data_IF_324739487477
#
_entry.id   IF_324739487477
#
_cell.length_a   1.000
_cell.length_b   1.000
_cell.length_c   1.000
_cell.angle_alpha   90.00
_cell.angle_beta   90.00
_cell.angle_gamma   90.00
#
_symmetry.space_group_name_H-M   'P 1'
#
loop_
_entity.id
_entity.type
_entity.pdbx_description
1 polymer ?
#
# COMPACT_ATOMS: atom_id res chain seq x y z
N UNK A 1 10.93 -13.83 9.74
CA UNK A 1 10.47 -14.03 8.44
C UNK A 1 11.60 -14.54 7.96
N UNK A 2 11.65 -15.81 6.94
CA UNK A 2 12.37 -16.05 6.27
C UNK A 2 11.41 -15.61 5.21
N UNK A 3 12.05 -14.63 4.34
CA UNK A 3 11.73 -13.73 3.18
C UNK A 3 11.99 -14.72 1.95
N UNK A 4 10.38 -14.65 1.25
CA UNK A 4 10.84 -15.49 0.21
C UNK A 4 12.22 -15.41 -0.69
N UNK A 5 12.40 -16.49 -0.98
CA UNK A 5 14.17 -15.80 -1.98
C UNK A 5 13.14 -15.76 -2.86
N UNK A 6 13.06 -14.38 -3.40
CA UNK A 6 12.82 -14.17 -4.55
C UNK A 6 13.95 -13.63 -5.39
N UNK A 7 15.06 -14.06 -4.88
CA UNK A 7 16.00 -13.70 -6.40
C UNK A 7 15.43 -14.44 -7.80
N UNK A 8 14.27 -13.00 -7.78
CA UNK A 8 13.34 -12.63 -9.38
C UNK A 8 12.34 -11.71 -9.14
N UNK A 9 12.37 -11.42 -10.61
CA UNK A 9 10.97 -10.21 -10.39
C UNK A 9 9.62 -11.54 -10.58
N UNK A 10 8.66 -11.16 -9.64
CA UNK A 10 7.58 -12.27 -9.51
C UNK A 10 6.42 -11.45 -10.52
N UNK A 11 6.49 -11.74 -11.51
CA UNK A 11 5.08 -11.68 -12.45
C UNK A 11 3.60 -12.84 -11.72
N UNK A 12 3.08 -12.47 -10.68
CA UNK A 12 2.15 -12.68 -9.56
C UNK A 12 0.47 -11.59 -10.65
N UNK A 13 0.05 -12.28 -11.52
CA UNK A 13 -1.01 -12.10 -11.81
C UNK A 13 -2.41 -12.56 -11.25
N UNK A 14 -3.16 -11.87 -10.65
CA UNK A 14 -3.76 -11.86 -9.57
C UNK A 14 -5.41 -11.65 -10.43
N UNK A 15 -6.23 -12.77 -11.08
CA UNK A 15 -7.52 -12.68 -11.92
C UNK A 15 -8.61 -12.45 -10.85
N UNK A 16 -9.05 -11.46 -10.33
CA UNK A 16 -10.44 -11.19 -9.79
C UNK A 16 -12.05 -11.23 -10.38
N UNK A 17 -12.72 -11.51 -9.80
CA UNK A 17 -14.15 -11.41 -10.58
C UNK A 17 -14.28 -10.03 -10.13
N UNK A 18 -14.87 -9.68 -11.50
CA UNK A 18 -15.58 -8.46 -11.44
C UNK A 18 -16.81 -7.83 -10.89
N UNK A 19 -16.57 -8.27 -9.44
CA UNK A 19 -17.18 -7.64 -8.25
C UNK A 19 -17.05 -5.80 -7.57
N UNK A 20 -15.49 -5.84 -8.53
CA UNK A 20 -15.08 -4.06 -8.03
C UNK A 20 -14.91 -3.55 -8.83
N UNK A 21 -16.24 -3.17 -9.44
CA UNK A 21 -16.88 -2.00 -10.42
C UNK A 21 -16.15 -0.87 -10.22
N UNK A 22 -16.40 -0.24 -8.97
CA UNK A 22 -15.07 0.47 -8.42
C UNK A 22 -14.00 0.99 -8.60
N UNK A 23 -13.52 -0.19 -8.40
CA UNK A 23 -11.80 -0.04 -8.50
C UNK A 23 -11.53 -0.34 -10.17
N UNK A 24 -12.48 -1.24 -11.04
CA UNK A 24 -12.27 -0.81 -12.40
C UNK A 24 -12.27 0.44 -12.62
N UNK A 25 -12.97 1.53 -12.18
CA UNK A 25 -13.59 2.61 -12.28
C UNK A 25 -12.52 3.75 -11.83
N UNK A 26 -12.23 3.13 -11.31
CA UNK A 26 -11.15 4.38 -10.30
C UNK A 26 -9.34 4.31 -10.97
N UNK A 27 -9.06 2.84 -11.18
CA UNK A 27 -7.97 2.53 -12.21
C UNK A 27 -7.72 2.97 -13.60
N UNK A 28 -9.24 2.84 -14.36
CA UNK A 28 -9.21 3.80 -15.78
C UNK A 28 -9.34 5.25 -15.39
N UNK A 29 -9.97 6.23 -14.76
CA UNK A 29 -9.86 7.49 -14.44
C UNK A 29 -8.84 8.05 -14.24
N UNK A 30 -7.82 7.09 -12.86
CA UNK A 30 -6.63 7.23 -12.54
C UNK A 30 -5.35 7.21 -13.75
N UNK A 31 -6.17 6.09 -14.48
CA UNK A 31 -4.79 5.91 -16.09
C UNK A 31 -5.13 7.10 -16.64
N UNK A 32 -6.34 7.69 -17.40
CA UNK A 32 -6.44 9.00 -17.76
C UNK A 32 -5.56 10.10 -16.89
N UNK A 33 -5.89 10.23 -15.80
CA UNK A 33 -4.62 11.62 -14.91
C UNK A 33 -3.36 11.41 -15.07
N UNK A 34 -2.60 10.26 -15.51
CA UNK A 34 -1.24 9.46 -15.75
C UNK A 34 -0.97 9.68 -17.03
N UNK A 35 -1.46 9.88 -18.44
CA UNK A 35 -1.34 9.79 -19.51
C UNK A 35 -0.60 11.19 -19.78
N UNK A 36 0.54 11.43 -19.53
CA UNK A 36 1.69 12.49 -20.17
C UNK A 36 2.43 11.95 -21.10
N UNK A 37 2.79 12.03 -22.24
CA UNK A 37 3.05 11.43 -24.15
C UNK A 37 3.97 10.23 -23.85
N UNK A 38 4.81 10.08 -22.62
CA UNK A 38 6.08 9.12 -22.73
C UNK A 38 6.14 8.02 -21.77
N UNK A 39 5.75 7.20 -21.95
CA UNK A 39 6.45 5.98 -21.53
C UNK A 39 5.59 4.68 -22.43
N UNK A 40 6.95 4.31 -23.51
CA UNK A 40 6.59 3.04 -24.05
C UNK A 40 6.71 1.85 -23.56
N UNK A 41 6.65 1.01 -22.57
CA UNK A 41 7.38 -0.17 -22.31
C UNK A 41 6.88 -1.46 -22.75
N UNK A 42 8.86 -1.52 -23.50
CA UNK A 42 8.49 -2.93 -24.57
C UNK A 42 8.58 -4.35 -23.39
N UNK A 43 7.77 -5.11 -24.07
CA UNK A 43 7.57 -6.65 -23.49
C UNK A 43 8.89 -7.10 -23.93
N UNK A 44 9.06 -8.27 -22.95
CA UNK A 44 10.03 -9.57 -23.29
C UNK A 44 9.55 -10.71 -22.58
N UNK A 45 9.48 -11.57 -22.89
CA UNK A 45 9.49 -12.93 -21.85
C UNK A 45 9.97 -13.33 -21.05
N UNK A 46 9.57 -13.79 -19.73
CA UNK A 46 10.37 -14.63 -18.70
C UNK A 46 9.19 -15.22 -17.72
N UNK A 47 9.87 -15.86 -17.17
CA UNK A 47 8.67 -17.27 -16.25
C UNK A 47 7.39 -17.02 -15.47
N UNK A 48 6.69 -17.54 -15.55
CA UNK A 48 5.34 -16.91 -15.03
C UNK A 48 5.17 -17.87 -14.09
N UNK A 49 4.15 -17.44 -12.65
CA UNK A 49 3.40 -18.24 -12.17
C UNK A 49 2.21 -17.79 -12.08
N UNK A 50 1.33 -18.55 -12.88
CA UNK A 50 -0.21 -18.11 -12.97
C UNK A 50 -1.15 -19.15 -11.85
N UNK A 51 -1.65 -18.59 -11.02
CA UNK A 51 -2.58 -18.42 -10.14
C UNK A 51 -4.37 -18.77 -10.78
N UNK A 52 -4.36 -19.64 -11.51
CA UNK A 52 -6.33 -19.35 -12.00
C UNK A 52 -7.05 -19.88 -11.05
N UNK A 53 -8.34 -19.73 -10.32
CA UNK A 53 -9.21 -20.04 -9.72
C UNK A 53 -10.47 -20.41 -10.31
N UNK A 54 -10.30 -21.28 -11.93
CA UNK A 54 -10.95 -21.66 -12.63
C UNK A 54 -11.87 -23.05 -12.05
N UNK A 55 -12.72 -23.51 -11.86
CA UNK A 55 -13.30 -24.32 -11.09
C UNK A 55 -12.78 -25.98 -12.32
N UNK A 56 -13.28 -26.89 -12.01
CA UNK A 56 -12.22 -27.89 -13.09
C UNK A 56 -13.01 -28.35 -14.01
N UNK A 57 -14.13 -27.86 -14.66
CA UNK A 57 -15.20 -27.96 -15.21
C UNK A 57 -16.45 -27.24 -15.81
N UNK A 58 -15.88 -26.20 -16.43
CA UNK A 58 -16.66 -25.64 -17.16
C UNK A 58 -16.26 -25.54 -18.88
N UNK A 59 -17.18 -25.82 -19.68
CA UNK A 59 -17.07 -25.89 -20.68
C UNK A 59 -17.04 -24.48 -21.73
N UNK A 60 -15.56 -24.63 -22.47
CA UNK A 60 -14.97 -23.84 -23.15
C UNK A 60 -16.00 -22.45 -24.25
N UNK A 61 -16.75 -22.07 -23.89
CA UNK A 61 -17.74 -21.27 -24.53
C UNK A 61 -18.67 -20.33 -24.08
N UNK A 62 -18.15 -19.58 -23.35
CA UNK A 62 -18.76 -18.06 -23.23
C UNK A 62 -18.34 -17.59 -21.66
N UNK A 63 -17.18 -16.09 -21.54
CA UNK A 63 -17.33 -15.48 -20.91
C UNK A 63 -16.03 -14.46 -21.21
N UNK A 64 -15.53 -13.77 -22.49
CA UNK A 64 -14.85 -12.54 -22.30
C UNK A 64 -15.40 -11.53 -22.26
N UNK A 65 -17.01 -11.07 -21.32
CA UNK A 65 -17.57 -9.61 -21.35
C UNK A 65 -17.25 -9.57 -19.49
N UNK A 66 -16.58 -9.95 -18.71
CA UNK A 66 -16.72 -9.61 -17.36
C UNK A 66 -14.90 -8.52 -17.03
N UNK A 67 -15.44 -7.14 -16.65
CA UNK A 67 -14.48 -6.54 -15.77
C UNK A 67 -13.22 -7.90 -15.36
N UNK A 68 -12.07 -7.22 -15.39
CA UNK A 68 -10.73 -7.67 -15.14
C UNK A 68 -9.60 -6.93 -14.50
N UNK A 69 -9.08 -7.31 -13.22
CA UNK A 69 -8.08 -6.60 -12.54
C UNK A 69 -7.01 -7.83 -12.57
N UNK A 70 -5.41 -7.20 -13.03
CA UNK A 70 -4.57 -7.51 -13.07
C UNK A 70 -3.41 -6.47 -11.91
N UNK A 71 -2.84 -7.65 -10.97
CA UNK A 71 -1.77 -6.80 -10.22
C UNK A 71 -0.36 -7.70 -10.96
N UNK A 72 0.61 -7.35 -11.38
CA UNK A 72 1.88 -7.18 -11.54
C UNK A 72 3.05 -6.76 -10.47
N UNK A 73 3.76 -7.75 -9.51
CA UNK A 73 4.95 -6.99 -8.35
C UNK A 73 6.12 -7.09 -9.52
N UNK A 74 6.68 -6.02 -9.04
CA UNK A 74 7.66 -5.73 -9.97
C UNK A 74 9.51 -5.89 -9.14
N UNK A 75 9.51 -5.38 -8.14
CA UNK A 75 9.86 -4.83 -6.98
C UNK A 75 9.78 -5.08 -5.48
N UNK A 76 10.69 -5.78 -4.66
CA UNK A 76 10.69 -5.33 -3.47
C UNK A 76 11.10 -4.38 -2.64
N UNK A 77 9.99 -3.54 -1.91
CA UNK A 77 10.88 -2.54 -1.32
C UNK A 77 11.35 -2.55 0.24
N UNK A 78 11.09 -3.55 0.74
CA UNK A 78 10.82 -3.75 2.12
C UNK A 78 9.63 -4.55 2.85
N UNK A 79 10.48 -5.59 4.14
CA UNK A 79 9.45 -6.08 5.35
C UNK A 79 9.49 -5.21 6.45
N UNK A 80 8.36 -4.98 6.69
CA UNK A 80 7.75 -4.82 8.07
C UNK A 80 7.35 -6.17 9.07
N UNK A 81 6.85 -5.52 10.25
CA UNK A 81 6.43 -6.73 11.37
C UNK A 81 5.04 -7.46 10.60
N UNK A 82 4.25 -6.82 9.57
CA UNK A 82 2.97 -6.80 9.52
C UNK A 82 3.15 -7.60 7.98
N UNK A 83 3.74 -6.44 7.06
CA UNK A 83 3.73 -6.52 5.55
C UNK A 83 5.18 -6.63 5.27
N UNK A 84 5.22 -7.60 3.71
CA UNK A 84 6.11 -7.21 2.65
C UNK A 84 5.50 -6.34 1.57
N UNK A 85 6.45 -4.91 1.06
CA UNK A 85 6.07 -4.41 0.60
C UNK A 85 6.84 -4.26 -0.85
N UNK A 86 5.93 -3.98 -1.99
CA UNK A 86 6.19 -4.40 -3.27
C UNK A 86 5.57 -3.42 -4.43
N UNK A 87 6.87 -2.57 -5.41
CA UNK A 87 6.29 -2.03 -6.36
C UNK A 87 5.10 -3.18 -7.15
N UNK A 88 4.00 -2.36 -7.61
CA UNK A 88 3.56 -2.85 -8.41
C UNK A 88 2.53 -2.27 -9.67
N UNK A 89 2.10 -2.81 -10.61
CA UNK A 89 1.22 -2.14 -11.30
C UNK A 89 -0.01 -3.14 -11.33
N UNK A 90 -1.06 -1.84 -11.25
CA UNK A 90 -2.38 -2.61 -11.10
C UNK A 90 -2.74 -2.20 -12.64
N UNK A 91 -3.39 -3.28 -13.36
CA UNK A 91 -4.22 -3.18 -14.78
C UNK A 91 -5.59 -3.27 -14.48
N UNK A 92 -6.41 -2.62 -14.97
CA UNK A 92 -7.96 -2.77 -15.09
C UNK A 92 -8.39 -2.92 -16.67
N UNK A 93 -8.98 -4.10 -17.20
CA UNK A 93 -9.70 -4.46 -18.33
C UNK A 93 -11.18 -4.28 -18.52
N UNK A 94 -11.96 -3.69 -19.04
CA UNK A 94 -13.35 -3.70 -19.31
C UNK A 94 -13.22 -4.01 -20.90
N UNK A 95 -14.72 -5.03 -20.98
CA UNK A 95 -14.87 -5.74 -21.77
C UNK A 95 -14.78 -4.62 -23.34
N UNK A 96 -14.01 -5.38 -24.37
CA UNK A 96 -14.55 -4.44 -25.22
C UNK A 96 -12.99 -2.89 -25.11
N UNK A 97 -12.49 -3.02 -24.16
CA UNK A 97 -12.00 -1.78 -23.86
C UNK A 97 -10.69 -1.50 -23.87
N UNK A 98 -9.33 -0.72 -23.56
CA UNK A 98 -8.11 -0.55 -23.66
C UNK A 98 -8.18 -1.30 -21.81
N UNK A 99 -6.71 -1.60 -21.53
CA UNK A 99 -6.33 -2.25 -20.22
C UNK A 99 -5.76 -0.77 -19.97
N UNK A 100 -6.03 -0.54 -18.66
CA UNK A 100 -5.92 1.04 -17.78
C UNK A 100 -4.82 0.24 -16.77
N UNK A 101 -3.60 0.93 -16.63
CA UNK A 101 -2.34 0.57 -15.83
C UNK A 101 -2.09 1.83 -15.05
N UNK A 102 -2.27 1.59 -13.73
CA UNK A 102 -1.30 2.74 -12.76
C UNK A 102 -0.71 2.00 -11.80
N UNK A 103 0.89 2.75 -11.56
CA UNK A 103 1.93 2.51 -10.72
C UNK A 103 1.05 2.41 -9.00
N UNK A 104 1.38 1.67 -8.13
CA UNK A 104 1.10 1.23 -7.06
C UNK A 104 2.19 0.59 -6.21
N UNK A 105 1.72 0.61 -4.88
CA UNK A 105 2.43 -0.50 -3.79
C UNK A 105 1.47 -1.11 -3.41
N UNK A 106 1.90 -2.81 -3.34
CA UNK A 106 1.16 -3.74 -2.80
C UNK A 106 1.78 -3.92 -1.16
N UNK A 107 1.36 -4.13 -0.61
CA UNK A 107 1.63 -4.79 0.73
C UNK A 107 0.94 -5.87 0.89
N UNK A 108 1.63 -7.18 1.31
CA UNK A 108 1.06 -9.04 1.20
C UNK A 108 1.46 -8.92 2.56
N UNK A 109 0.76 -9.68 3.29
CA UNK A 109 1.05 -10.89 3.91
C UNK A 109 0.94 -12.54 4.13
N UNK A 110 1.45 -13.22 4.02
CA UNK A 110 1.25 -15.12 3.90
C UNK A 110 0.53 -15.46 5.51
N UNK A 111 -0.51 -15.57 5.83
CA UNK A 111 -1.22 -15.96 6.74
C UNK A 111 -1.17 -17.46 7.21
N UNK A 112 -0.66 -18.75 5.73
CA UNK A 112 0.08 -19.69 6.19
C UNK A 112 1.17 -19.77 6.99
N UNK A 113 2.12 -19.13 6.56
CA UNK A 113 3.82 -18.89 7.13
C UNK A 113 3.28 -18.61 9.20
N UNK A 114 2.38 -17.63 9.09
CA UNK A 114 2.28 -17.77 10.40
C UNK A 114 1.51 -18.59 11.19
N UNK A 115 0.78 -19.87 10.74
CA UNK A 115 0.92 -20.83 11.71
C UNK A 115 1.47 -22.01 12.25
N UNK A 116 2.99 -21.84 11.67
CA UNK A 116 4.11 -22.62 12.10
C UNK A 116 3.95 -23.11 13.69
N UNK A 117 4.20 -24.13 14.48
CA UNK A 117 4.70 -24.10 15.72
C UNK A 117 5.82 -23.28 15.96
N UNK A 118 6.95 -23.56 14.99
CA UNK A 118 8.08 -22.68 15.50
C UNK A 118 7.99 -21.02 15.40
N UNK A 119 6.78 -20.67 15.15
CA UNK A 119 7.10 -19.07 14.90
C UNK A 119 6.20 -18.70 16.49
N UNK A 120 5.22 -19.77 16.80
CA UNK A 120 4.71 -19.92 18.22
C UNK A 120 6.34 -19.35 19.48
N UNK A 121 6.99 -20.20 19.35
CA UNK A 121 7.84 -20.65 20.13
C UNK A 121 8.71 -19.16 20.23
N UNK A 122 8.75 -18.53 18.58
CA UNK A 122 9.94 -17.41 18.46
C UNK A 122 9.18 -15.59 19.10
N UNK A 123 7.78 -15.84 19.32
CA UNK A 123 7.18 -14.89 20.08
C UNK A 123 6.26 -13.98 19.16
N UNK A 124 6.21 -14.31 17.71
CA UNK A 124 5.87 -14.02 16.50
C UNK A 124 4.13 -13.43 17.09
N UNK A 125 3.84 -12.22 16.23
CA UNK A 125 2.33 -12.12 16.61
C UNK A 125 1.06 -13.35 16.18
N UNK A 126 0.38 -13.28 17.25
CA UNK A 126 -0.68 -14.29 17.14
C UNK A 126 -1.56 -13.51 15.52
N UNK A 127 -1.94 -14.68 14.94
CA UNK A 127 -2.75 -14.73 14.06
C UNK A 127 -3.70 -13.78 14.10
N UNK A 128 -4.40 -13.31 15.36
CA UNK A 128 -5.40 -12.18 15.74
C UNK A 128 -4.95 -10.87 15.61
N UNK A 129 -3.38 -10.49 15.92
CA UNK A 129 -2.41 -9.30 16.04
C UNK A 129 -2.28 -8.94 14.71
N UNK A 130 -1.74 -9.89 13.70
CA UNK A 130 -1.68 -9.42 12.27
C UNK A 130 -2.95 -9.14 11.82
N UNK A 131 -3.98 -9.79 11.48
CA UNK A 131 -5.44 -9.22 11.45
C UNK A 131 -5.86 -8.18 12.14
N UNK A 132 -6.02 -7.93 12.87
CA UNK A 132 -5.44 -6.35 13.79
C UNK A 132 -4.95 -5.51 13.20
N UNK A 133 -3.65 -5.57 12.94
CA UNK A 133 -2.71 -4.74 12.56
C UNK A 133 -3.38 -4.13 11.08
N UNK A 134 -3.79 -5.38 10.06
CA UNK A 134 -3.90 -5.12 8.78
C UNK A 134 -5.45 -4.37 8.93
N UNK A 135 -5.87 -4.56 9.81
CA UNK A 135 -7.43 -3.73 9.38
C UNK A 135 -7.60 -2.43 10.21
N UNK A 136 -6.63 -2.03 11.06
CA UNK A 136 -5.56 -0.88 11.62
C UNK A 136 -5.15 0.05 10.84
N UNK A 137 -4.70 -0.95 9.77
CA UNK A 137 -4.20 0.52 8.59
C UNK A 137 -4.63 0.68 7.62
N UNK A 138 -6.15 -0.19 7.39
CA UNK A 138 -6.44 -0.40 6.27
C UNK A 138 -7.81 1.14 6.83
N UNK A 139 -8.13 1.04 8.12
CA UNK A 139 -9.32 1.90 8.54
C UNK A 139 -8.58 3.62 8.43
N UNK A 140 -7.16 3.09 9.47
CA UNK A 140 -6.29 4.87 9.34
C UNK A 140 -5.87 5.33 7.60
N UNK A 141 -6.06 4.57 6.86
CA UNK A 141 -5.32 5.30 5.28
C UNK A 141 -6.85 6.00 4.69
N UNK A 142 -8.27 4.99 5.30
CA UNK A 142 -9.43 5.48 4.48
C UNK A 142 -9.91 6.82 5.66
N UNK A 143 -9.13 6.82 6.56
CA UNK A 143 -9.39 8.08 7.69
C UNK A 143 -8.98 8.87 7.41
N UNK A 144 -7.56 9.31 6.82
CA UNK A 144 -6.70 9.99 6.51
C UNK A 144 -6.65 10.43 4.95
N UNK A 145 -7.56 9.83 3.96
CA UNK A 145 -8.18 9.86 2.84
C UNK A 145 -9.22 11.46 2.75
N UNK A 146 -9.98 10.83 3.64
CA UNK A 146 -11.04 11.47 4.34
C UNK A 146 -10.60 13.12 4.41
N UNK A 147 -9.80 12.97 5.81
CA UNK A 147 -9.29 14.32 6.57
C UNK A 147 -8.21 15.29 6.76
N UNK A 148 -7.49 14.40 5.59
CA UNK A 148 -6.24 14.74 5.20
C UNK A 148 -5.69 14.56 3.86
N UNK A 149 -6.35 14.90 3.00
CA UNK A 149 -6.24 14.45 1.47
C UNK A 149 -5.02 14.37 1.10
N UNK A 150 -4.43 13.57 0.80
CA UNK A 150 -3.11 13.81 -0.07
C UNK A 150 -1.72 13.75 0.91
N UNK A 151 -1.92 12.91 2.44
CA UNK A 151 -1.00 13.18 3.06
C UNK A 151 -0.67 12.24 2.81
N UNK A 152 -1.59 10.37 3.04
CA UNK A 152 -1.08 9.34 2.80
C UNK A 152 -1.22 8.69 1.56
N UNK A 153 -0.66 7.79 1.24
CA UNK A 153 -1.14 7.22 0.44
C UNK A 153 -2.50 6.75 0.14
N UNK A 154 -3.38 6.18 -0.79
CA UNK A 154 -4.81 6.52 -1.46
C UNK A 154 -4.80 4.50 -1.21
N UNK A 155 -5.62 3.84 -0.12
CA UNK A 155 -5.91 2.91 -0.54
C UNK A 155 -6.31 2.08 -1.53
N UNK A 156 -6.45 1.67 -2.66
CA UNK A 156 -7.15 1.45 -3.73
C UNK A 156 -8.03 -0.23 -3.11
N UNK A 157 -7.63 -0.72 -2.75
CA UNK A 157 -7.96 -2.27 -2.62
C UNK A 157 -7.47 -2.86 -1.83
N UNK A 158 -8.29 -3.71 -0.79
CA UNK A 158 -7.68 -5.04 -0.30
C UNK A 158 -8.27 -6.06 -0.67
N UNK A 159 -7.46 -7.41 -0.52
CA UNK A 159 -8.14 -8.48 -1.14
C UNK A 159 -7.70 -9.66 -0.33
N UNK A 160 -8.37 -10.95 -0.03
CA UNK A 160 -7.99 -11.57 0.77
C UNK A 160 -8.33 -13.14 -0.53
N UNK A 161 -7.06 -13.92 -0.45
CA UNK A 161 -7.04 -14.86 -1.17
C UNK A 161 -6.47 -16.14 -1.25
N UNK A 162 -7.10 -17.32 -0.35
CA UNK A 162 -6.66 -18.30 0.56
C UNK A 162 -6.40 -17.61 1.81
N UNK A 163 -4.76 -17.82 2.12
CA UNK A 163 -4.26 -17.75 3.12
C UNK A 163 -3.11 -16.08 2.88
N UNK A 164 -3.50 -15.55 1.83
CA UNK A 164 -3.10 -14.24 1.67
C UNK A 164 -4.05 -12.96 1.87
N UNK A 165 -3.38 -11.48 1.86
CA UNK A 165 -3.51 -10.45 2.51
C UNK A 165 -2.68 -9.79 1.50
N UNK A 166 -3.93 -9.23 0.46
CA UNK A 166 -3.09 -7.84 0.01
C UNK A 166 -3.53 -6.77 0.13
N UNK A 167 -2.93 -5.72 0.01
CA UNK A 167 -3.76 -4.27 0.28
C UNK A 167 -2.60 -3.27 -0.63
N UNK A 168 -3.53 -3.17 -2.09
CA UNK A 168 -3.01 -1.97 -3.08
C UNK A 168 -3.27 -0.41 -2.45
N UNK A 169 -1.83 0.04 -2.69
CA UNK A 169 -2.09 1.71 -2.20
C UNK A 169 -1.58 2.37 -3.62
N UNK A 170 -1.86 3.48 -3.30
CA UNK A 170 -0.96 4.95 -4.48
C UNK A 170 0.13 4.75 -4.05
N UNK A 171 0.93 4.68 -5.27
CA UNK A 171 2.53 4.83 -5.33
C UNK A 171 2.74 5.71 -5.42
N UNK A 172 3.77 6.21 -3.59
CA UNK A 172 3.58 8.00 -3.41
C UNK A 172 5.27 8.21 -3.92
N UNK A 173 6.12 7.62 -4.83
CA UNK A 173 7.36 7.79 -4.95
C UNK A 173 8.11 7.61 -4.01
N UNK A 174 9.22 8.20 -4.06
CA UNK A 174 10.48 8.01 -3.49
C UNK A 174 10.87 8.51 -2.11
N UNK A 175 11.66 8.21 -1.22
CA UNK A 175 11.83 8.79 0.32
C UNK A 175 13.14 10.15 -0.49
N UNK A 176 12.32 11.43 0.69
CA UNK A 176 13.06 12.15 0.58
C UNK A 176 14.46 12.30 1.14
N UNK A 177 15.07 13.14 0.38
CA UNK A 177 16.72 12.99 -0.05
C UNK A 177 17.18 13.90 1.13
N UNK A 178 18.22 13.61 2.13
CA UNK A 178 19.38 14.40 3.04
C UNK A 178 20.58 15.19 2.44
N UNK A 179 20.65 16.77 2.95
CA UNK A 179 20.11 17.20 3.53
C UNK A 179 19.10 17.49 3.26
N UNK A 180 18.15 17.86 4.12
CA UNK A 180 16.48 18.56 4.11
C UNK A 180 16.73 20.30 3.90
N UNK A 181 16.23 20.31 3.11
CA UNK A 181 16.15 22.36 3.17
C UNK A 181 14.96 22.68 3.81
N UNK A 182 14.83 23.83 4.26
CA UNK A 182 14.09 24.81 5.58
C UNK A 182 12.82 24.74 5.06
N UNK A 183 12.47 24.53 3.42
CA UNK A 183 11.07 24.26 2.70
C UNK A 183 10.44 22.80 3.34
N UNK A 184 11.54 21.98 3.30
CA UNK A 184 10.25 20.35 3.00
C UNK A 184 10.90 20.39 4.56
N UNK A 185 11.62 20.90 5.15
CA UNK A 185 11.31 20.51 6.94
C UNK A 185 9.90 21.03 7.46
N UNK A 186 9.44 22.35 6.64
CA UNK A 186 8.01 23.10 7.04
C UNK A 186 7.38 22.14 6.49
N UNK A 187 7.32 21.67 5.50
CA UNK A 187 6.46 20.88 4.78
C UNK A 187 5.99 19.55 5.41
N UNK A 188 7.24 18.94 6.00
CA UNK A 188 7.36 17.49 6.63
C UNK A 188 6.50 17.57 8.34
N UNK A 189 6.88 18.69 8.90
CA UNK A 189 6.09 19.45 10.38
C UNK A 189 4.67 20.15 10.24
N UNK A 190 4.16 20.27 8.72
CA UNK A 190 2.81 20.67 8.12
C UNK A 190 2.19 19.64 7.86
N UNK A 191 2.60 18.44 7.22
CA UNK A 191 1.81 16.99 7.16
C UNK A 191 1.75 16.51 8.94
N UNK A 192 2.71 16.59 9.30
CA UNK A 192 2.36 15.98 10.81
C UNK A 192 1.46 16.16 11.84
N UNK A 193 1.19 17.44 11.34
CA UNK A 193 0.13 18.37 12.03
C UNK A 193 -1.24 18.12 11.65
N UNK A 194 -1.15 18.04 10.10
CA UNK A 194 -2.16 17.15 9.32
C UNK A 194 -2.90 16.13 9.62
N UNK A 195 -2.23 15.04 9.76
CA UNK A 195 -2.13 14.15 10.22
C UNK A 195 -3.11 13.79 12.20
N UNK A 196 -2.20 14.93 12.71
CA UNK A 196 -3.01 15.07 14.44
C UNK A 196 -4.17 15.66 14.26
N UNK A 197 -4.49 16.30 12.95
CA UNK A 197 -5.93 17.20 13.42
C UNK A 197 -6.75 16.32 12.51
N UNK A 198 -6.69 15.08 11.63
CA UNK A 198 -7.50 14.42 11.25
C UNK A 198 -7.62 13.23 12.85
N UNK A 199 -7.13 13.28 13.81
CA UNK A 199 -6.85 12.54 14.94
C UNK A 199 -6.61 10.71 14.79
N UNK A 200 -5.26 10.84 14.08
CA UNK A 200 -4.25 9.89 13.95
C UNK A 200 -2.70 10.64 14.65
N UNK A 201 -2.19 9.63 15.07
CA UNK A 201 -0.54 9.82 15.39
C UNK A 201 0.04 8.24 14.34
N UNK A 202 1.33 8.78 13.79
CA UNK A 202 2.33 7.83 12.84
C UNK A 202 2.83 6.91 13.40
N UNK A 203 3.18 6.91 15.01
CA UNK A 203 3.61 6.04 15.94
C UNK A 203 5.10 5.48 15.70
N UNK A 204 5.29 5.75 13.95
CA UNK A 204 7.04 5.71 14.10
C UNK A 204 7.30 6.72 12.84
N UNK A 205 8.00 7.80 13.45
CA UNK A 205 8.35 9.03 13.33
C UNK A 205 9.80 8.76 12.46
N UNK A 206 9.87 8.19 10.96
CA UNK A 206 11.36 7.99 10.66
C UNK A 206 11.62 8.41 9.21
N UNK A 207 12.24 9.38 8.65
CA UNK A 207 12.72 9.94 7.28
C UNK A 207 12.66 9.00 6.53
N UNK A 208 12.55 8.09 6.63
CA UNK A 208 12.49 6.88 5.43
C UNK A 208 11.05 6.34 4.87
N UNK A 209 10.04 7.19 5.97
CA UNK A 209 8.57 7.30 5.95
C UNK A 209 8.37 8.46 5.04
N UNK A 210 8.93 8.90 4.87
CA UNK A 210 8.37 10.46 4.19
C UNK A 210 8.97 10.22 2.86
N UNK A 211 8.00 10.70 1.82
CA UNK A 211 8.10 9.95 0.41
C UNK A 211 7.39 11.21 -0.32
N UNK A 212 8.22 11.52 -1.25
CA UNK A 212 7.90 12.64 -2.70
C UNK A 212 7.26 11.92 -3.94
N UNK A 213 5.98 12.16 -4.25
CA UNK A 213 5.10 11.90 -5.41
C UNK A 213 6.21 12.31 -6.49
N UNK A 214 5.71 11.99 -7.86
CA UNK A 214 6.04 12.62 -9.51
C UNK A 214 5.71 13.98 -9.47
N UNK A 215 4.39 14.39 -8.61
CA UNK A 215 4.17 15.32 -8.69
C UNK A 215 5.20 16.60 -7.60
N UNK A 216 5.82 15.91 -7.05
CA UNK A 216 6.95 16.79 -5.49
C UNK A 216 5.96 16.77 -4.51
N UNK A 217 4.74 16.23 -4.58
CA UNK A 217 3.91 16.00 -3.12
C UNK A 217 4.45 15.50 -1.96
N UNK A 218 4.37 15.84 -0.99
CA UNK A 218 5.11 14.88 0.19
C UNK A 218 3.99 14.34 0.78
N UNK A 219 4.46 12.85 0.76
CA UNK A 219 3.49 11.94 1.99
C UNK A 219 3.99 11.00 2.47
N UNK A 220 3.60 10.94 3.58
CA UNK A 220 3.62 10.16 4.55
C UNK A 220 3.49 8.63 4.38
N UNK A 221 4.12 7.56 4.64
CA UNK A 221 4.05 6.18 4.50
C UNK A 221 4.18 5.33 5.56
N UNK A 222 4.26 4.09 5.37
CA UNK A 222 4.16 2.99 6.61
C UNK A 222 3.77 3.21 8.01
N UNK A 223 2.40 2.94 7.77
CA UNK A 223 1.05 3.06 8.80
C UNK A 223 1.02 2.07 9.68
N UNK A 224 1.99 1.18 9.49
CA UNK A 224 1.69 -0.06 10.89
C UNK A 224 1.65 0.24 12.36
N UNK A 225 2.34 1.13 12.62
CA UNK A 225 2.37 2.06 13.91
C UNK A 225 1.45 2.52 14.39
N UNK A 226 0.74 3.30 13.63
CA UNK A 226 -0.16 4.25 13.52
C UNK A 226 -1.51 3.90 14.12
N UNK A 227 -2.10 4.53 14.60
CA UNK A 227 -3.31 4.55 15.80
C UNK A 227 -4.03 5.73 15.87
N UNK A 228 -5.21 5.81 15.84
CA UNK A 228 -6.51 6.60 16.45
C UNK A 228 -6.22 7.53 17.59
N UNK A 229 -6.41 8.39 18.06
CA UNK A 229 -6.24 9.55 19.61
C UNK A 229 -7.31 10.44 19.42
N UNK A 230 -8.07 10.42 20.28
CA UNK A 230 -9.13 11.66 20.73
C UNK A 230 -8.11 12.74 20.95
N UNK A 231 -8.11 13.81 19.97
CA UNK A 231 -7.46 14.99 20.08
C UNK A 231 -7.90 16.26 21.46
N UNK A 232 -9.19 16.04 21.57
CA UNK A 232 -9.34 16.72 22.65
C UNK A 232 -9.66 16.55 24.04
N UNK A 233 -9.11 15.03 24.15
CA UNK A 233 -8.60 14.39 25.32
C UNK A 233 -7.68 14.96 25.69
N UNK A 234 -7.22 15.05 27.15
CA UNK A 234 -5.38 15.33 27.63
C UNK A 234 -4.19 14.01 27.34
N UNK A 235 -5.22 13.21 27.21
CA UNK A 235 -4.03 11.60 26.87
C UNK A 235 -3.81 11.80 25.34
N UNK A 236 -4.53 11.90 24.27
CA UNK A 236 -4.41 12.37 23.30
C UNK A 236 -3.53 13.09 23.00
N UNK A 237 -3.57 14.22 22.98
CA UNK A 237 -2.65 15.96 23.41
C UNK A 237 -1.25 15.48 23.34
N UNK A 238 -0.74 14.93 24.98
CA UNK A 238 0.39 14.62 25.39
C UNK A 238 1.39 13.32 24.35
N UNK A 239 0.40 12.37 23.69
CA UNK A 239 0.20 11.54 22.58
C UNK A 239 0.94 12.52 21.53
N UNK A 240 0.27 13.40 21.01
CA UNK A 240 0.84 13.96 19.73
C UNK A 240 1.72 15.07 20.14
N UNK A 241 1.96 15.92 20.88
CA UNK A 241 3.07 16.48 21.49
C UNK A 241 4.68 15.74 21.50
N UNK A 242 4.35 14.28 21.70
CA UNK A 242 5.50 13.21 22.07
C UNK A 242 6.20 13.12 20.47
N UNK A 243 4.70 13.02 20.08
CA UNK A 243 5.02 12.41 18.29
C UNK A 243 5.64 13.57 17.72
N UNK A 244 5.28 14.88 17.85
CA UNK A 244 5.61 16.17 17.26
C UNK A 244 7.57 16.23 17.57
N UNK A 245 7.37 16.04 19.07
CA UNK A 245 9.04 15.83 19.36
C UNK A 245 9.84 15.28 18.57
N UNK A 246 9.70 14.26 18.31
CA UNK A 246 9.84 13.01 17.50
C UNK A 246 10.42 13.78 16.19
N UNK A 247 9.15 14.56 15.38
CA UNK A 247 9.62 15.30 14.30
C UNK A 247 10.38 16.55 14.20
N UNK A 248 10.57 17.32 15.37
CA UNK A 248 11.17 18.57 15.47
C UNK A 248 12.70 17.80 15.86
N UNK A 249 12.88 16.38 16.53
CA UNK A 249 14.30 15.53 16.35
C UNK A 249 14.88 15.39 15.38
N UNK A 250 13.97 14.77 14.27
CA UNK A 250 14.30 13.70 12.78
C UNK A 250 14.40 15.22 11.99
N UNK A 251 14.15 16.36 12.21
CA UNK A 251 14.18 17.56 11.70
C UNK A 251 15.59 18.01 11.82
N UNK A 252 16.27 17.76 13.25
CA UNK A 252 17.32 18.37 13.69
C UNK A 252 17.36 19.85 14.16
N UNK A 253 15.89 20.27 14.66
CA UNK A 253 15.42 21.41 15.57
C UNK A 253 14.81 21.37 16.92
#
# INVERSE_FOLDING_TARGET
YRVLSLNGVVHATLELPASELELVNAVVTLSQDTQSPDVSFGSDDSPSLTWSNSPPYSDASDSSDSASIQIELTEFLGGGHTWDAFEATLGAGVPGGLLSRIPAVVKHVDLASLQTPEQALLGYPELGRVLDAVDREKRLLRCLTERAPGIAPRPYAVWTVNDHILLATEDCGNTVTTPLGDDTKREIISAYHRVHAAGVVHGDVQLRHVVRDRHGTLRIVDWEGAYEVDTQSPAGRAVIEREMHEVYHMMGI
#
